data_IF_603045076860
#
_entry.id   IF_603045076860
#
_cell.length_a   1.000
_cell.length_b   1.000
_cell.length_c   1.000
_cell.angle_alpha   90.00
_cell.angle_beta   90.00
_cell.angle_gamma   90.00
#
_symmetry.space_group_name_H-M   'P 1'
#
loop_
_entity.id
_entity.type
_entity.pdbx_description
1 polymer ?
#
# COMPACT_ATOMS: atom_id res chain seq x y z
N UNK A 1 12.99 -57.16 9.81
CA UNK A 1 11.98 -56.42 9.11
C UNK A 1 12.07 -55.29 9.30
N UNK A 2 13.17 -54.45 8.73
CA UNK A 2 13.12 -52.99 8.94
C UNK A 2 11.66 -51.94 8.61
N UNK A 3 11.10 -51.44 9.96
CA UNK A 3 9.90 -50.91 10.05
C UNK A 3 10.13 -49.29 9.18
N UNK A 4 9.96 -49.08 7.50
CA UNK A 4 9.85 -47.93 7.14
C UNK A 4 8.75 -46.91 8.18
N UNK A 5 10.03 -45.72 8.74
CA UNK A 5 9.90 -44.76 9.42
C UNK A 5 8.51 -43.92 8.48
N UNK A 6 7.37 -44.08 8.91
CA UNK A 6 6.48 -43.14 8.02
C UNK A 6 6.60 -41.28 7.99
N UNK A 7 6.71 -40.60 7.27
CA UNK A 7 6.77 -39.36 7.32
C UNK A 7 5.96 -38.38 6.76
N UNK A 8 5.54 -37.21 7.48
CA UNK A 8 5.11 -36.44 7.49
C UNK A 8 4.97 -35.32 7.27
N UNK A 9 4.56 -34.26 6.06
CA UNK A 9 5.02 -33.17 5.61
C UNK A 9 3.65 -32.20 5.67
N UNK A 10 3.65 -31.09 6.31
CA UNK A 10 2.94 -29.77 7.08
C UNK A 10 2.99 -29.21 6.16
N UNK A 11 2.25 -28.40 5.28
CA UNK A 11 2.26 -27.26 4.25
C UNK A 11 1.48 -26.51 4.96
N UNK A 12 2.16 -25.60 5.28
CA UNK A 12 1.50 -24.03 5.95
C UNK A 12 1.13 -23.41 4.81
N UNK A 13 1.90 -23.01 3.87
CA UNK A 13 1.94 -22.37 2.48
C UNK A 13 1.89 -22.80 1.84
N UNK A 14 1.24 -22.79 0.62
CA UNK A 14 1.31 -23.51 -1.11
C UNK A 14 0.36 -23.25 -1.44
N UNK A 15 0.36 -24.08 -2.84
CA UNK A 15 -0.92 -23.87 -3.35
C UNK A 15 -1.88 -24.51 -3.07
N UNK A 16 -1.71 -25.15 -2.37
CA UNK A 16 -2.69 -25.53 -1.14
C UNK A 16 -2.66 -25.43 -0.02
N UNK A 17 -3.38 -24.96 0.82
CA UNK A 17 -2.87 -24.74 2.65
C UNK A 17 -3.15 -25.69 3.86
N UNK A 18 -2.80 -25.96 4.76
CA UNK A 18 -3.37 -26.12 5.66
C UNK A 18 -3.22 -27.24 5.60
N UNK A 19 -2.46 -28.20 4.80
CA UNK A 19 -2.54 -29.53 4.44
C UNK A 19 -1.20 -30.56 5.00
N UNK A 20 -1.40 -31.92 5.37
CA UNK A 20 -0.86 -32.70 5.80
C UNK A 20 -0.25 -33.87 4.44
N UNK A 21 0.67 -33.94 3.80
CA UNK A 21 0.73 -35.17 2.86
C UNK A 21 1.98 -36.20 3.55
N UNK A 22 1.84 -37.01 2.82
CA UNK A 22 2.87 -38.42 3.33
C UNK A 22 4.25 -38.84 2.36
N UNK A 23 4.12 -38.21 1.45
CA UNK A 23 5.32 -38.14 0.64
C UNK A 23 5.95 -36.69 0.38
N UNK A 24 7.33 -37.13 -0.04
CA UNK A 24 8.30 -35.35 -0.28
C UNK A 24 7.78 -35.26 -1.45
N UNK A 25 7.53 -36.35 -3.00
CA UNK A 25 6.84 -35.89 -3.97
C UNK A 25 5.19 -35.12 -3.46
N UNK A 26 4.57 -35.69 -3.02
CA UNK A 26 3.01 -34.73 -2.97
C UNK A 26 3.77 -32.92 -2.68
N UNK A 27 4.16 -33.94 -1.21
CA UNK A 27 4.57 -31.98 -0.78
C UNK A 27 5.64 -30.79 -1.90
N UNK A 28 6.36 -31.40 -2.22
CA UNK A 28 6.78 -31.04 -3.11
C UNK A 28 6.14 -30.08 -4.30
N UNK A 29 5.27 -30.80 -5.19
CA UNK A 29 4.49 -30.62 -5.87
C UNK A 29 3.42 -29.11 -5.33
N UNK A 30 3.33 -29.41 -3.96
CA UNK A 30 2.58 -27.90 -3.53
C UNK A 30 3.51 -26.98 -3.49
N UNK A 31 4.49 -27.00 -3.09
CA UNK A 31 5.34 -26.00 -2.66
C UNK A 31 6.66 -25.43 -3.78
N UNK A 32 6.58 -26.38 -4.73
CA UNK A 32 7.54 -26.11 -5.77
C UNK A 32 7.01 -24.71 -7.03
N UNK A 33 7.60 -23.66 -6.84
CA UNK A 33 7.08 -22.69 -7.91
C UNK A 33 6.02 -21.93 -7.21
N UNK A 34 5.87 -22.09 -6.24
CA UNK A 34 5.45 -20.91 -4.86
C UNK A 34 5.79 -20.11 -4.04
N UNK A 35 5.84 -19.19 -4.85
CA UNK A 35 6.60 -18.10 -3.85
C UNK A 35 5.91 -17.87 -2.32
N UNK A 36 7.40 -18.18 -1.53
CA UNK A 36 6.89 -17.87 -0.26
C UNK A 36 6.09 -19.60 0.57
N UNK A 37 6.35 -20.46 0.24
CA UNK A 37 6.01 -21.87 0.72
C UNK A 37 6.52 -22.13 1.92
N UNK A 38 6.15 -22.34 2.93
CA UNK A 38 6.16 -22.91 4.00
C UNK A 38 5.63 -23.87 4.54
N UNK A 39 6.40 -24.83 5.05
CA UNK A 39 6.29 -26.22 4.89
C UNK A 39 7.62 -26.82 5.65
N UNK A 40 7.15 -28.27 6.81
CA UNK A 40 8.22 -28.92 7.72
C UNK A 40 8.19 -30.35 7.61
N UNK A 41 8.42 -31.19 7.58
CA UNK A 41 8.83 -32.82 7.78
C UNK A 41 8.85 -32.87 9.22
N UNK A 42 8.18 -33.81 9.42
CA UNK A 42 7.75 -34.68 11.32
C UNK A 42 7.72 -35.92 10.74
N UNK A 43 7.64 -36.48 11.55
CA UNK A 43 7.82 -38.28 12.72
C UNK A 43 6.40 -38.44 12.49
N UNK A 44 5.79 -37.90 13.26
CA UNK A 44 4.17 -38.62 13.56
C UNK A 44 3.15 -37.20 12.92
N UNK A 45 2.30 -37.57 12.71
CA UNK A 45 1.05 -37.16 12.64
C UNK A 45 0.51 -35.72 13.16
N UNK A 46 0.36 -36.49 14.87
CA UNK A 46 -0.22 -35.29 16.01
C UNK A 46 1.21 -33.79 15.62
N UNK A 47 2.29 -34.50 15.53
CA UNK A 47 3.44 -33.35 15.31
C UNK A 47 3.42 -32.55 14.28
N UNK A 48 2.66 -32.94 13.71
CA UNK A 48 2.47 -32.10 11.69
C UNK A 48 1.11 -31.32 12.01
N UNK A 49 0.06 -32.19 12.37
CA UNK A 49 -1.22 -31.48 12.84
C UNK A 49 -0.90 -29.90 13.87
N UNK A 50 -0.01 -30.40 15.32
CA UNK A 50 -0.12 -29.04 16.03
C UNK A 50 0.74 -27.93 15.43
N UNK A 51 1.94 -28.64 14.49
CA UNK A 51 2.14 -27.09 13.75
C UNK A 51 1.49 -26.95 12.76
N UNK A 52 0.49 -26.99 12.11
CA UNK A 52 -0.31 -26.45 11.64
C UNK A 52 -1.35 -25.79 12.06
N UNK A 53 -1.65 -26.25 13.51
CA UNK A 53 -2.75 -25.23 14.37
C UNK A 53 -2.19 -24.11 15.05
N UNK A 54 -0.71 -24.19 15.15
CA UNK A 54 0.29 -23.30 15.56
C UNK A 54 0.23 -22.40 14.43
N UNK A 55 0.21 -22.87 13.53
CA UNK A 55 0.69 -21.57 12.28
C UNK A 55 -1.04 -21.14 11.99
N UNK A 56 -2.02 -22.22 12.13
CA UNK A 56 -3.34 -21.29 11.89
C UNK A 56 -3.42 -20.28 12.87
N UNK A 57 -2.91 -19.98 14.03
CA UNK A 57 -3.22 -19.31 15.10
C UNK A 57 -1.91 -18.08 14.88
N UNK A 58 -0.91 -18.93 14.11
CA UNK A 58 0.01 -17.32 13.43
C UNK A 58 -0.30 -16.92 12.58
N UNK A 59 -1.60 -17.56 11.87
CA UNK A 59 -2.05 -16.54 10.39
C UNK A 59 -3.01 -16.22 10.41
N UNK A 60 -3.64 -16.04 11.90
CA UNK A 60 -5.03 -15.15 11.84
C UNK A 60 -3.74 -13.82 12.75
N UNK A 61 -2.83 -14.10 13.68
CA UNK A 61 -2.49 -12.99 13.94
C UNK A 61 -0.78 -12.68 13.19
N UNK A 62 -0.60 -13.16 12.09
CA UNK A 62 0.46 -12.79 10.74
C UNK A 62 0.02 -12.64 9.74
N UNK A 63 -1.52 -11.90 9.33
CA UNK A 63 -0.85 -11.38 8.54
C UNK A 63 0.06 -10.27 8.85
N UNK A 64 0.91 -10.41 7.55
CA UNK A 64 2.48 -9.64 7.46
C UNK A 64 2.01 -7.76 8.08
N UNK A 65 1.68 -7.47 8.89
CA UNK A 65 1.88 -6.26 9.70
C UNK A 65 3.14 -6.29 10.54
N UNK A 66 4.03 -6.21 10.46
CA UNK A 66 5.25 -5.68 11.08
C UNK A 66 4.59 -4.34 12.22
N UNK A 67 3.87 -4.49 13.12
CA UNK A 67 3.42 -3.20 14.10
C UNK A 67 5.19 -2.56 14.55
N UNK A 68 5.28 -1.43 14.31
CA UNK A 68 6.54 -1.19 14.44
C UNK A 68 6.37 0.45 15.33
N UNK A 69 6.23 0.42 16.95
CA UNK A 69 5.61 1.63 17.87
C UNK A 69 7.19 2.33 17.59
N UNK A 70 6.81 3.41 17.53
CA UNK A 70 7.62 4.81 17.11
C UNK A 70 6.84 5.36 18.57
N UNK A 71 7.34 4.61 19.95
CA UNK A 71 6.66 5.66 20.78
C UNK A 71 8.18 6.14 21.50
N UNK A 72 8.68 7.48 21.05
CA UNK A 72 9.82 8.49 22.10
C UNK A 72 9.15 8.75 23.30
N UNK A 73 7.45 9.10 23.10
CA UNK A 73 6.63 9.57 24.66
C UNK A 73 5.73 9.15 24.68
N UNK A 74 5.97 8.79 26.37
CA UNK A 74 5.08 7.61 26.98
C UNK A 74 3.54 8.14 27.11
N UNK A 75 2.81 6.73 26.14
CA UNK A 75 1.27 6.97 26.06
C UNK A 75 0.89 6.81 27.52
N UNK A 76 -0.47 7.33 27.77
CA UNK A 76 -1.26 7.24 29.17
C UNK A 76 -2.32 5.92 28.38
N UNK A 77 -2.54 4.91 29.44
CA UNK A 77 -3.37 3.28 29.52
C UNK A 77 -4.68 4.13 28.78
N UNK A 78 -5.09 5.16 28.36
CA UNK A 78 -6.48 5.92 28.16
C UNK A 78 -6.54 6.63 26.32
N UNK A 79 -4.99 6.83 26.14
CA UNK A 79 -4.97 7.74 25.05
C UNK A 79 -5.91 6.84 24.25
N UNK A 80 -6.47 7.88 23.27
CA UNK A 80 -7.39 7.71 22.27
C UNK A 80 -6.46 7.38 20.81
N UNK A 81 -6.64 6.29 21.11
CA UNK A 81 -6.10 5.67 18.88
C UNK A 81 -7.16 6.20 17.95
N UNK A 82 -6.20 7.07 16.99
CA UNK A 82 -6.75 7.31 15.76
C UNK A 82 -6.18 6.46 14.49
N UNK A 83 -6.81 5.81 13.64
CA UNK A 83 -6.43 4.65 12.47
C UNK A 83 -6.43 5.67 11.51
N UNK A 84 -5.60 5.46 11.25
CA UNK A 84 -4.67 6.80 9.85
C UNK A 84 -4.62 5.58 8.50
N UNK A 85 -4.92 6.06 7.28
CA UNK A 85 -4.84 4.83 6.02
C UNK A 85 -3.82 6.17 5.05
N UNK A 86 -2.72 5.97 4.57
CA UNK A 86 -1.82 6.89 3.24
C UNK A 86 -1.42 6.28 2.52
N UNK A 87 -1.39 6.69 1.17
CA UNK A 87 -0.65 6.23 0.00
C UNK A 87 -0.98 7.16 -0.80
N UNK A 88 0.91 6.98 -1.42
CA UNK A 88 0.94 7.42 -2.67
C UNK A 88 1.01 7.38 -4.08
N UNK A 89 0.75 7.96 -5.16
CA UNK A 89 0.74 8.10 -6.45
C UNK A 89 1.19 8.34 -7.42
N UNK A 90 2.37 7.50 -8.18
CA UNK A 90 3.38 8.31 -9.37
C UNK A 90 3.37 7.86 -10.41
N UNK A 91 2.37 8.79 -11.34
CA UNK A 91 2.12 8.06 -12.59
C UNK A 91 3.10 9.10 -13.80
N UNK A 92 3.19 8.02 -14.84
CA UNK A 92 3.96 8.74 -16.19
C UNK A 92 3.27 8.47 -17.15
N UNK A 93 3.01 9.38 -17.96
CA UNK A 93 2.21 10.04 -19.20
C UNK A 93 2.83 10.96 -20.03
N UNK A 94 3.08 10.80 -21.15
CA UNK A 94 3.68 11.36 -22.61
C UNK A 94 5.41 11.64 -21.67
N UNK A 95 5.67 11.49 -21.31
CA UNK A 95 6.90 11.65 -20.70
C UNK A 95 7.59 12.43 -19.23
N UNK A 96 6.11 12.58 -18.92
CA UNK A 96 5.47 13.19 -18.37
C UNK A 96 5.34 12.81 -16.66
N UNK A 97 5.66 13.27 -15.56
CA UNK A 97 5.29 12.50 -14.23
C UNK A 97 4.30 13.65 -13.53
N UNK A 98 3.10 12.37 -12.91
CA UNK A 98 2.20 13.41 -11.98
C UNK A 98 2.35 12.48 -11.08
N UNK A 99 2.33 12.75 -9.81
CA UNK A 99 1.96 12.40 -8.37
C UNK A 99 0.89 13.50 -7.67
N UNK A 100 0.17 12.39 -6.84
CA UNK A 100 -0.36 12.95 -5.94
C UNK A 100 -0.32 11.79 -4.66
N UNK A 101 -1.05 12.36 -3.72
CA UNK A 101 -1.23 11.30 -1.82
C UNK A 101 -2.53 11.24 -1.92
N UNK A 102 -2.67 10.44 -0.84
CA UNK A 102 -3.93 10.09 -0.17
C UNK A 102 -3.51 9.75 1.19
N UNK A 103 -5.03 10.35 2.10
CA UNK A 103 -5.51 10.15 3.50
C UNK A 103 -6.65 9.72 4.04
N UNK A 104 -7.17 8.75 4.19
CA UNK A 104 -7.95 8.01 4.95
C UNK A 104 -8.17 8.35 6.30
N UNK A 105 -9.45 8.79 7.23
CA UNK A 105 -9.40 8.64 8.31
C UNK A 105 -10.98 8.64 9.10
N UNK A 106 -11.02 7.35 8.69
CA UNK A 106 -12.60 6.93 8.82
C UNK A 106 -13.33 7.47 10.21
N UNK A 107 -12.55 7.72 11.25
CA UNK A 107 -13.06 8.09 12.72
C UNK A 107 -13.64 9.52 12.91
N UNK A 108 -13.41 10.16 11.41
CA UNK A 108 -13.07 11.47 11.48
C UNK A 108 -13.70 11.94 9.93
N UNK A 109 -13.92 10.84 9.48
CA UNK A 109 -14.94 11.14 8.24
C UNK A 109 -14.32 11.98 6.95
N UNK A 110 -12.60 12.01 7.37
CA UNK A 110 -11.20 12.90 6.23
C UNK A 110 -11.45 12.01 5.23
N UNK A 111 -11.37 12.50 4.36
CA UNK A 111 -11.13 11.95 2.80
C UNK A 111 -9.82 13.15 2.16
N UNK A 112 -8.54 12.81 1.60
CA UNK A 112 -7.93 13.92 1.38
C UNK A 112 -7.62 13.07 0.40
N UNK A 113 -6.91 14.12 -1.20
CA UNK A 113 -6.61 13.74 -2.31
C UNK A 113 -6.20 15.03 -2.75
N UNK A 114 -4.76 14.55 -3.06
CA UNK A 114 -4.12 16.20 -3.11
C UNK A 114 -2.75 15.72 -3.78
N UNK A 115 -2.39 16.69 -4.77
CA UNK A 115 -1.07 16.40 -5.52
C UNK A 115 -0.11 17.06 -5.09
N UNK A 116 0.85 16.22 -5.32
CA UNK A 116 2.44 16.33 -4.92
C UNK A 116 3.18 17.66 -5.52
N UNK A 117 3.74 18.32 -4.66
CA UNK A 117 4.06 19.53 -5.02
C UNK A 117 5.68 19.23 -4.99
N UNK A 118 6.69 20.05 -6.46
CA UNK A 118 8.09 19.90 -6.58
C UNK A 118 8.58 18.75 -6.75
N UNK A 119 9.18 18.07 -6.56
CA UNK A 119 10.15 16.59 -6.78
C UNK A 119 9.36 15.41 -6.93
N UNK A 120 8.68 14.90 -7.65
CA UNK A 120 8.19 14.01 -7.94
C UNK A 120 8.58 12.66 -7.97
N UNK A 121 8.71 12.32 -7.02
CA UNK A 121 8.81 10.32 -6.61
C UNK A 121 7.70 9.96 -5.66
N UNK A 122 7.44 8.25 -5.59
CA UNK A 122 6.54 7.40 -5.02
C UNK A 122 6.72 7.84 -3.71
N UNK A 123 8.37 7.29 -3.28
CA UNK A 123 8.56 7.84 -1.55
C UNK A 123 8.16 8.94 -1.44
N UNK A 124 8.52 10.23 -1.95
CA UNK A 124 8.04 11.54 -1.39
C UNK A 124 6.72 11.74 -1.26
N UNK A 125 5.90 11.25 -2.13
CA UNK A 125 4.06 11.31 -2.10
C UNK A 125 3.76 10.46 -0.92
N UNK A 126 4.25 8.98 -0.84
CA UNK A 126 3.95 8.10 0.37
C UNK A 126 4.30 9.07 1.93
N UNK A 127 5.44 9.56 1.78
CA UNK A 127 5.96 10.20 2.99
C UNK A 127 4.98 11.68 3.42
N UNK A 128 4.68 11.95 2.10
CA UNK A 128 4.29 13.52 2.59
C UNK A 128 3.04 13.35 2.71
N UNK A 129 2.40 12.56 2.29
CA UNK A 129 0.87 11.98 3.15
C UNK A 129 0.83 11.65 4.38
N UNK A 130 1.89 10.87 4.56
CA UNK A 130 1.86 9.99 6.66
C UNK A 130 2.31 12.11 7.06
N UNK A 131 3.26 12.99 6.66
CA UNK A 131 3.83 14.08 7.48
C UNK A 131 2.72 14.79 7.45
N UNK A 132 1.55 14.59 6.43
CA UNK A 132 0.23 15.86 6.49
C UNK A 132 -0.34 15.37 7.19
N UNK A 133 -0.73 13.99 7.57
CA UNK A 133 -1.65 13.59 8.31
C UNK A 133 -1.84 13.53 9.58
N UNK A 134 -0.04 13.98 9.64
CA UNK A 134 0.24 13.77 11.61
C UNK A 134 -0.22 15.08 11.77
N UNK A 135 0.20 15.66 11.09
CA UNK A 135 -0.04 17.51 11.13
C UNK A 135 -1.60 18.19 11.53
N UNK A 136 -2.04 16.86 10.66
CA UNK A 136 -3.93 17.43 11.48
C UNK A 136 -4.22 17.13 12.44
N UNK A 137 -2.83 16.83 13.49
CA UNK A 137 -3.12 16.86 15.50
C UNK A 137 -2.63 17.86 15.62
N UNK A 138 -3.22 18.36 17.11
CA UNK A 138 -2.53 19.04 17.34
C UNK A 138 -1.16 18.34 18.62
N UNK A 139 -0.15 18.72 18.97
CA UNK A 139 0.81 18.36 19.42
C UNK A 139 0.61 17.77 21.34
N UNK A 140 -0.68 18.85 21.63
CA UNK A 140 -0.87 18.41 23.05
C UNK A 140 -2.30 17.85 23.20
N UNK A 141 -2.64 17.04 21.83
CA UNK A 141 -3.93 15.86 22.00
C UNK A 141 -3.23 14.77 22.47
N UNK A 142 -3.99 14.25 23.35
CA UNK A 142 -3.44 13.14 24.08
C UNK A 142 -4.18 12.14 23.02
N UNK A 143 -3.69 11.69 21.91
CA UNK A 143 -3.69 10.61 20.91
C UNK A 143 -2.76 9.70 20.36
N UNK A 144 -3.21 8.51 20.26
CA UNK A 144 -2.20 7.62 19.45
C UNK A 144 -2.14 7.59 17.83
N UNK A 145 -1.86 8.21 17.21
CA UNK A 145 -1.58 8.18 16.01
C UNK A 145 -1.21 6.87 15.42
N UNK A 146 -1.67 6.21 14.82
CA UNK A 146 -1.98 4.69 13.77
C UNK A 146 -2.25 4.52 12.45
N UNK A 147 -1.00 4.78 11.72
CA UNK A 147 -0.82 4.88 10.63
C UNK A 147 -0.58 3.48 9.78
N UNK A 148 -1.36 3.06 9.31
CA UNK A 148 -1.13 1.82 7.96
C UNK A 148 -0.72 2.56 6.53
N UNK A 149 0.03 1.93 5.96
CA UNK A 149 0.79 2.63 4.81
C UNK A 149 1.27 0.79 4.38
N UNK A 150 1.33 0.74 3.03
CA UNK A 150 2.43 -0.17 2.37
C UNK A 150 4.33 0.48 2.16
N UNK A 151 4.26 1.71 2.54
CA UNK A 151 5.54 2.59 2.67
C UNK A 151 6.62 1.62 3.10
N UNK A 152 7.20 0.98 3.44
CA UNK A 152 8.45 0.57 4.51
C UNK A 152 9.11 1.77 4.46
N UNK A 153 9.73 2.60 3.53
CA UNK A 153 10.60 3.53 3.38
C UNK A 153 10.23 4.48 4.34
N UNK A 154 9.06 5.02 4.41
CA UNK A 154 8.47 5.71 5.09
C UNK A 154 8.24 5.75 7.06
N UNK A 155 7.86 4.03 6.63
CA UNK A 155 8.07 3.43 8.09
C UNK A 155 9.70 3.71 8.67
N UNK A 156 10.51 3.28 7.86
CA UNK A 156 12.10 3.54 8.50
C UNK A 156 12.63 4.69 8.65
N UNK A 157 11.95 5.87 7.74
CA UNK A 157 12.37 7.01 8.27
C UNK A 157 11.82 7.74 9.58
N UNK A 158 10.79 7.31 9.85
CA UNK A 158 9.98 7.45 11.18
C UNK A 158 10.53 6.97 12.01
N UNK A 159 11.39 5.58 11.49
CA UNK A 159 12.08 4.84 13.07
C UNK A 159 13.43 5.44 12.69
N UNK A 160 14.27 3.82 12.92
CA UNK A 160 15.81 3.69 13.04
C UNK A 160 16.35 4.27 11.83
N UNK A 161 15.90 4.40 10.34
CA UNK A 161 16.49 5.10 9.34
C UNK A 161 16.70 6.24 9.50
N UNK A 162 15.78 7.55 10.50
CA UNK A 162 15.55 8.30 10.26
C UNK A 162 16.61 8.88 11.75
N UNK A 163 16.36 7.96 12.74
CA UNK A 163 17.79 8.22 13.57
C UNK A 163 18.75 8.38 13.50
N UNK A 164 19.08 7.65 12.65
CA UNK A 164 21.05 7.23 11.90
C UNK A 164 21.13 8.63 11.00
N UNK A 165 20.38 9.07 10.24
CA UNK A 165 20.00 10.47 9.21
C UNK A 165 20.37 11.04 10.10
N UNK A 166 19.56 11.34 11.32
CA UNK A 166 19.78 12.71 12.15
C UNK A 166 21.03 12.63 12.82
N UNK A 167 21.54 11.31 13.34
CA UNK A 167 23.34 11.72 13.52
C UNK A 167 23.88 11.23 12.71
N UNK A 168 23.53 11.39 11.75
CA UNK A 168 24.92 12.11 10.41
C UNK A 168 24.41 13.24 10.02
N UNK A 169 23.35 14.43 10.17
CA UNK A 169 23.72 15.45 10.21
C UNK A 169 22.76 15.67 8.14
N UNK A 170 21.81 14.58 8.28
CA UNK A 170 20.82 14.24 7.35
C UNK A 170 21.82 14.04 6.02
N UNK A 171 23.53 13.75 5.78
CA UNK A 171 24.08 14.05 5.15
C UNK A 171 24.48 12.34 4.72
N UNK A 172 24.14 11.46 3.23
CA UNK A 172 24.51 10.61 2.71
C UNK A 172 26.15 10.25 3.05
N UNK A 173 26.46 11.26 2.52
CA UNK A 173 28.08 11.21 2.59
C UNK A 173 29.00 12.95 2.51
N UNK A 174 30.23 13.22 2.46
CA UNK A 174 30.71 14.61 2.48
C UNK A 174 30.11 15.73 1.91
N UNK A 175 29.42 15.85 0.79
CA UNK A 175 28.62 16.76 0.30
C UNK A 175 27.19 16.80 -0.17
N UNK A 176 26.68 14.77 0.35
CA UNK A 176 25.48 14.56 -0.43
C UNK A 176 24.48 14.82 0.44
N UNK A 177 23.37 15.35 0.32
CA UNK A 177 22.28 14.81 1.45
C UNK A 177 21.25 13.58 1.31
N UNK A 178 20.85 13.50 2.55
CA UNK A 178 20.25 11.72 2.16
C UNK A 178 18.92 11.67 0.84
N UNK A 179 18.55 11.13 0.30
CA UNK A 179 17.05 11.10 -0.09
C UNK A 179 15.85 12.02 0.47
N UNK A 180 15.10 12.74 -0.25
CA UNK A 180 14.07 13.68 0.70
C UNK A 180 14.68 14.62 2.06
N UNK A 181 15.65 14.80 2.04
CA UNK A 181 16.31 15.40 3.45
C UNK A 181 15.24 16.27 3.65
N UNK A 182 14.43 17.35 3.03
CA UNK A 182 13.43 18.15 3.77
C UNK A 182 12.56 17.44 4.17
N UNK A 183 12.00 16.82 4.03
CA UNK A 183 10.93 15.93 4.63
C UNK A 183 11.17 14.98 5.68
N UNK A 184 12.45 14.38 5.43
CA UNK A 184 12.94 13.42 6.40
C UNK A 184 13.47 14.14 7.71
N UNK A 185 14.03 15.58 7.66
CA UNK A 185 14.02 16.34 9.05
C UNK A 185 12.68 16.59 9.18
N UNK A 186 11.62 16.88 9.02
CA UNK A 186 10.10 16.80 10.11
C UNK A 186 9.37 15.96 10.16
N UNK A 187 9.66 14.64 9.50
CA UNK A 187 10.02 12.99 9.78
C UNK A 187 10.04 12.93 11.16
N UNK A 188 11.39 13.34 11.28
CA UNK A 188 12.07 13.23 12.87
C UNK A 188 11.88 13.82 14.25
N UNK A 189 11.04 15.15 13.00
CA UNK A 189 10.67 15.77 14.30
C UNK A 189 9.46 15.57 15.22
N UNK A 190 8.21 14.80 13.77
CA UNK A 190 7.25 14.67 14.33
C UNK A 190 7.08 13.51 15.18
N UNK A 191 8.07 12.23 14.57
CA UNK A 191 8.47 11.10 15.68
C UNK A 191 8.82 11.85 16.66
N UNK A 192 9.69 12.56 17.53
CA UNK A 192 9.74 12.74 18.61
C UNK A 192 8.92 13.94 19.25
N UNK A 193 7.76 14.67 18.66
CA UNK A 193 6.33 15.11 19.32
C UNK A 193 5.24 14.17 19.28
N UNK A 194 4.86 13.32 18.59
CA UNK A 194 3.82 12.66 18.59
C UNK A 194 3.70 10.91 18.84
N UNK A 195 2.85 10.65 19.63
CA UNK A 195 2.67 9.43 19.75
C UNK A 195 2.69 8.61 18.38
N UNK A 196 3.16 8.07 18.10
CA UNK A 196 2.84 7.16 16.25
C UNK A 196 3.42 5.86 16.71
N UNK A 197 1.94 4.61 15.83
CA UNK A 197 1.78 3.72 15.74
C UNK A 197 2.11 3.07 14.57
N UNK A 198 2.99 2.78 13.76
CA UNK A 198 2.53 2.65 12.17
C UNK A 198 2.29 0.49 12.07
N UNK A 199 1.79 0.46 11.24
CA UNK A 199 1.60 -1.11 10.94
C UNK A 199 1.44 -0.60 9.03
N UNK A 200 2.37 -1.75 8.57
CA UNK A 200 2.24 -2.12 7.08
C UNK A 200 1.59 -3.14 6.52
N UNK A 201 0.79 -2.49 5.54
CA UNK A 201 -0.17 -3.17 4.75
C UNK A 201 0.26 -3.57 3.62
N UNK A 202 0.04 -4.75 2.63
CA UNK A 202 0.63 -5.42 1.70
C UNK A 202 -0.23 -4.81 0.87
N UNK A 203 -0.21 -3.98 -0.39
CA UNK A 203 -1.18 -3.59 -1.24
C UNK A 203 -1.92 -4.38 -1.70
N UNK A 204 -2.91 -3.93 -2.12
CA UNK A 204 -3.66 -5.06 -3.48
C UNK A 204 -3.79 -6.25 -2.77
N UNK A 205 -4.08 -6.72 -1.47
CA UNK A 205 -5.18 -7.75 -1.16
C UNK A 205 -6.34 -7.84 -1.27
N UNK A 206 -6.46 -9.06 -2.07
CA UNK A 206 -8.00 -9.65 -2.02
C UNK A 206 -8.66 -9.87 -0.66
N UNK A 207 -8.07 -9.16 -0.05
CA UNK A 207 -8.53 -9.29 1.62
C UNK A 207 -10.25 -8.34 2.30
N UNK A 208 -10.75 -8.82 2.70
CA UNK A 208 -12.05 -8.23 2.61
C UNK A 208 -12.32 -7.65 4.16
N UNK A 209 -10.75 -7.68 4.70
CA UNK A 209 -10.91 -7.03 5.64
C UNK A 209 -10.67 -4.85 6.19
N UNK A 210 -11.29 -5.02 7.43
CA UNK A 210 -10.96 -3.58 7.60
C UNK A 210 -10.13 -2.79 7.48
N UNK A 211 -8.61 -3.21 7.16
CA UNK A 211 -7.29 -2.57 7.31
C UNK A 211 -7.25 -2.98 5.22
N UNK A 212 -7.28 -3.62 5.05
CA UNK A 212 -7.29 -3.71 3.32
C UNK A 212 -8.03 -2.31 2.50
N UNK A 213 -9.37 -2.37 3.11
CA UNK A 213 -10.29 -2.04 2.57
C UNK A 213 -9.92 -0.31 2.75
N UNK A 214 -9.50 0.08 4.20
CA UNK A 214 -8.91 0.95 4.60
C UNK A 214 -7.80 2.36 3.56
N UNK A 215 -6.95 0.71 3.35
CA UNK A 215 -5.65 1.19 2.47
C UNK A 215 -5.96 1.48 1.34
N UNK A 216 -7.09 0.24 0.24
CA UNK A 216 -7.53 0.93 -0.44
C UNK A 216 -8.25 2.05 -1.09
N UNK A 217 -9.10 2.75 0.10
CA UNK A 217 -9.54 3.74 0.00
C UNK A 217 -8.29 4.71 -0.35
N UNK A 218 -7.29 4.69 0.40
CA UNK A 218 -6.02 5.95 0.38
C UNK A 218 -5.40 5.85 -1.18
N UNK A 219 -5.13 4.53 -1.63
CA UNK A 219 -4.91 4.50 -2.82
C UNK A 219 -5.67 5.26 -3.73
N UNK A 220 -7.07 4.78 -3.75
CA UNK A 220 -7.96 5.55 -4.52
C UNK A 220 -8.10 6.90 -4.52
N UNK A 221 -7.76 7.85 -3.05
CA UNK A 221 -7.57 8.98 -2.90
C UNK A 221 -6.44 9.33 -3.86
N UNK A 222 -4.77 8.82 -3.61
CA UNK A 222 -3.40 9.55 -4.22
C UNK A 222 -3.70 9.17 -5.75
N UNK A 223 -4.33 7.94 -5.94
CA UNK A 223 -4.29 8.20 -7.67
C UNK A 223 -4.96 9.29 -8.34
N UNK A 224 -6.51 9.64 -7.72
CA UNK A 224 -6.98 10.92 -7.55
C UNK A 224 -6.44 12.21 -7.65
N UNK A 225 -5.51 12.20 -6.57
CA UNK A 225 -4.77 13.26 -6.76
C UNK A 225 -3.83 13.13 -7.79
N UNK A 226 -3.24 12.42 -7.93
CA UNK A 226 -2.03 11.84 -9.32
C UNK A 226 -2.93 12.58 -10.95
N UNK A 227 -4.57 12.14 -10.91
CA UNK A 227 -5.27 12.67 -11.68
C UNK A 227 -5.78 14.32 -11.74
N UNK A 228 -5.88 14.74 -10.76
CA UNK A 228 -5.78 16.40 -10.45
C UNK A 228 -4.42 17.14 -11.22
N UNK A 229 -3.24 16.27 -10.83
CA UNK A 229 -1.79 16.70 -11.11
C UNK A 229 -1.88 16.76 -12.63
N UNK A 230 -2.23 15.93 -13.17
CA UNK A 230 -2.40 15.42 -14.86
C UNK A 230 -3.12 16.05 -15.35
N UNK A 231 -4.40 16.49 -14.70
CA UNK A 231 -5.95 17.25 -15.59
C UNK A 231 -5.49 19.32 -15.47
N UNK A 232 -4.83 19.26 -14.43
CA UNK A 232 -4.29 20.66 -14.15
C UNK A 232 -3.08 21.01 -15.12
N UNK A 233 -2.39 20.19 -15.70
CA UNK A 233 -1.86 20.63 -16.28
C UNK A 233 -1.97 19.91 -18.01
N UNK A 234 -3.06 19.48 -18.51
CA UNK A 234 -3.59 19.11 -19.22
C UNK A 234 -5.05 19.94 -19.29
N UNK A 235 -5.16 21.23 -19.98
CA UNK A 235 -6.25 21.95 -19.88
C UNK A 235 -7.28 21.00 -21.03
N UNK A 236 -7.28 20.50 -21.79
CA UNK A 236 -7.80 19.73 -22.87
C UNK A 236 -8.13 18.27 -22.98
N UNK A 237 -8.90 17.79 -21.57
CA UNK A 237 -8.58 16.41 -21.44
C UNK A 237 -9.20 15.63 -22.65
N UNK A 238 -10.02 16.23 -23.96
CA UNK A 238 -10.27 15.38 -24.89
C UNK A 238 -8.90 15.14 -25.87
N UNK A 239 -7.72 15.78 -25.68
CA UNK A 239 -6.23 15.46 -25.95
C UNK A 239 -5.98 14.24 -25.04
N UNK A 240 -6.26 13.77 -24.72
CA UNK A 240 -5.42 12.56 -23.45
C UNK A 240 -5.61 11.35 -24.52
N UNK A 241 -4.30 10.28 -24.14
CA UNK A 241 -4.65 9.32 -25.38
C UNK A 241 -4.97 8.00 -24.26
N UNK A 242 -6.03 7.07 -24.73
CA UNK A 242 -6.51 6.15 -24.26
C UNK A 242 -4.92 5.03 -24.27
N UNK A 243 -4.80 4.04 -23.51
CA UNK A 243 -3.38 3.16 -23.02
C UNK A 243 -4.10 1.91 -23.42
N UNK A 244 -4.84 1.64 -23.61
CA UNK A 244 -5.58 -0.27 -23.75
C UNK A 244 -7.01 0.07 -24.62
N UNK A 245 -7.07 -1.53 -24.96
CA UNK A 245 -8.14 -1.58 -25.47
C UNK A 245 -8.57 -1.62 -27.27
N UNK A 246 -9.96 -1.32 -27.29
CA UNK A 246 -9.86 -1.27 -28.81
C UNK A 246 -9.65 -0.13 -29.26
N UNK A 247 -9.49 1.23 -28.77
CA UNK A 247 -9.27 2.37 -29.24
C UNK A 247 -7.77 2.96 -28.55
N UNK A 248 -6.63 2.19 -28.34
CA UNK A 248 -5.54 2.18 -28.09
C UNK A 248 -5.06 3.53 -28.84
N UNK A 249 -4.38 4.32 -28.29
CA UNK A 249 -3.59 5.44 -28.83
C UNK A 249 -4.56 6.40 -29.84
N UNK A 250 -5.76 6.24 -29.54
CA UNK A 250 -6.90 7.35 -29.68
C UNK A 250 -6.80 8.39 -28.85
N UNK A 251 -7.04 9.35 -29.43
CA UNK A 251 -7.72 10.76 -28.64
C UNK A 251 -8.92 10.39 -27.59
N UNK A 252 -9.23 10.76 -26.54
CA UNK A 252 -10.52 10.38 -26.01
C UNK A 252 -11.71 11.11 -26.65
N UNK A 253 -11.47 12.33 -27.59
CA UNK A 253 -12.55 13.14 -27.96
C UNK A 253 -12.75 12.49 -29.13
N UNK A 254 -11.76 11.68 -30.00
CA UNK A 254 -12.03 11.11 -31.37
C UNK A 254 -12.44 9.23 -31.14
N UNK A 255 -12.97 9.12 -29.89
CA UNK A 255 -13.48 7.98 -29.13
C UNK A 255 -14.75 7.84 -29.13
N UNK A 256 -15.99 6.89 -29.76
CA UNK A 256 -17.42 6.96 -29.37
C UNK A 256 -17.54 6.92 -27.60
N UNK A 257 -18.48 7.81 -27.56
CA UNK A 257 -18.67 8.17 -26.16
C UNK A 257 -19.56 7.06 -25.66
N UNK A 258 -19.97 6.06 -26.24
CA UNK A 258 -20.68 4.49 -26.35
C UNK A 258 -19.53 3.75 -25.66
N UNK A 259 -18.45 3.75 -26.05
CA UNK A 259 -17.20 2.71 -25.55
C UNK A 259 -16.71 3.05 -24.67
N UNK A 260 -16.64 4.88 -23.82
CA UNK A 260 -16.08 5.53 -22.97
C UNK A 260 -16.98 5.06 -21.77
N UNK A 261 -18.13 4.93 -22.17
CA UNK A 261 -19.30 4.79 -21.00
C UNK A 261 -19.04 3.11 -20.69
N UNK A 262 -18.56 2.13 -21.25
CA UNK A 262 -18.17 0.98 -21.55
C UNK A 262 -17.12 0.55 -20.25
N UNK A 263 -16.76 1.78 -20.90
CA UNK A 263 -14.94 1.51 -19.45
C UNK A 263 -15.66 1.52 -18.06
N UNK A 264 -16.20 2.88 -18.14
CA UNK A 264 -16.77 3.62 -17.03
C UNK A 264 -17.78 2.45 -16.36
N UNK A 265 -18.45 1.04 -16.45
CA UNK A 265 -19.34 0.34 -16.44
C UNK A 265 -18.77 -0.80 -16.61
N UNK A 266 -18.03 -1.19 -16.96
CA UNK A 266 -17.27 -2.97 -17.23
C UNK A 266 -16.85 -3.23 -16.01
N UNK A 267 -17.54 -4.23 -15.75
CA UNK A 267 -16.93 -5.32 -14.22
C UNK A 267 -15.65 -5.66 -15.05
N UNK A 268 -15.35 -5.92 -15.91
CA UNK A 268 -14.00 -6.55 -16.44
C UNK A 268 -12.99 -5.73 -16.23
N UNK A 269 -13.43 -4.25 -16.44
CA UNK A 269 -12.16 -3.32 -16.84
C UNK A 269 -12.19 -2.72 -15.15
N UNK A 270 -13.31 -3.01 -14.21
CA UNK A 270 -13.22 -2.62 -12.69
C UNK A 270 -12.21 -4.17 -12.16
N UNK A 271 -12.10 -4.98 -12.41
CA UNK A 271 -11.75 -5.76 -12.05
C UNK A 271 -10.19 -5.94 -12.36
N UNK A 272 -9.65 -4.93 -13.38
CA UNK A 272 -8.20 -5.09 -14.14
C UNK A 272 -8.07 -3.63 -13.42
N UNK A 273 -9.14 -2.60 -12.94
CA UNK A 273 -8.11 -1.30 -12.18
C UNK A 273 -8.22 -1.51 -10.63
N UNK A 274 -8.83 -2.65 -10.07
CA UNK A 274 -8.11 -3.35 -8.64
C UNK A 274 -6.35 -3.54 -8.98
N UNK A 275 -5.98 -4.42 -10.18
CA UNK A 275 -4.73 -4.65 -9.81
C UNK A 275 -3.31 -4.00 -10.48
N UNK A 276 -3.89 -3.18 -11.17
CA UNK A 276 -3.38 -1.92 -12.01
C UNK A 276 -3.70 -0.27 -11.84
N UNK A 277 -2.25 0.13 -11.42
CA UNK A 277 -3.11 1.52 -10.94
C UNK A 277 -2.98 2.37 -12.41
N UNK A 278 -2.56 2.15 -13.47
CA UNK A 278 -2.10 2.67 -14.50
C UNK A 278 -3.72 2.83 -15.45
N UNK A 279 -4.00 1.52 -14.97
CA UNK A 279 -5.49 1.79 -15.35
C UNK A 279 -6.82 1.98 -14.65
N UNK A 280 -6.59 2.42 -13.56
CA UNK A 280 -7.39 3.47 -12.27
C UNK A 280 -6.74 4.78 -12.60
N UNK A 281 -5.69 5.23 -13.12
CA UNK A 281 -5.72 6.24 -13.29
C UNK A 281 -6.51 6.73 -14.53
N UNK A 282 -6.16 5.96 -15.56
CA UNK A 282 -7.16 5.96 -16.83
C UNK A 282 -8.96 6.13 -17.08
N UNK A 283 -8.92 5.02 -15.67
CA UNK A 283 -10.47 4.98 -15.95
C UNK A 283 -10.90 6.74 -14.87
N UNK A 284 -10.41 7.35 -14.41
CA UNK A 284 -10.87 8.18 -13.45
C UNK A 284 -10.34 9.81 -14.59
N UNK A 285 -9.55 9.13 -15.64
CA UNK A 285 -9.41 10.43 -16.92
C UNK A 285 -10.14 10.28 -17.76
N UNK A 286 -11.08 9.44 -17.95
CA UNK A 286 -12.35 8.90 -18.68
C UNK A 286 -13.29 9.56 -18.22
N UNK A 287 -13.63 9.39 -16.56
CA UNK A 287 -14.55 9.92 -16.02
C UNK A 287 -14.75 11.27 -16.03
N UNK A 288 -13.98 11.95 -15.60
CA UNK A 288 -13.69 13.52 -15.55
C UNK A 288 -13.91 13.85 -17.08
N UNK A 289 -13.35 12.95 -18.17
CA UNK A 289 -13.87 13.99 -19.62
C UNK A 289 -14.88 13.27 -19.70
N UNK A 290 -16.01 12.56 -19.17
CA UNK A 290 -17.08 12.52 -19.70
C UNK A 290 -17.47 13.38 -19.27
N UNK A 291 -17.74 13.77 -18.02
CA UNK A 291 -18.53 14.98 -16.95
C UNK A 291 -18.19 16.50 -17.76
N UNK A 292 -16.86 16.17 -18.48
CA UNK A 292 -16.45 18.02 -19.34
C UNK A 292 -17.89 17.72 -20.38
N UNK A 293 -18.42 16.46 -20.79
CA UNK A 293 -19.26 16.39 -22.31
C UNK A 293 -20.77 16.69 -21.53
N UNK A 294 -20.82 16.91 -20.35
CA UNK A 294 -22.51 16.78 -19.87
C UNK A 294 -22.27 18.10 -19.20
N UNK A 295 -21.47 18.76 -18.51
CA UNK A 295 -21.67 20.23 -18.08
C UNK A 295 -21.38 20.72 -19.11
#
# INVERSE_FOLDING_TARGET
>A
MSSKKSSYYAISKGKECNKIVLSWDECKNMVHGFKGAIYKKFSSREEAQLYLEQNKNTQVSQQNTSDTIINRRKSNPNTKTIIIYTDGSLVRRQKEIYAGYGIFIPSKNIEMSEILEGTKTNNRAELTAIIRSIKMFKIDEDVCIHIYTDSQYSMGIFGETGIKYKQKNYMKNTTTEVPNADLVKIAVELADLYILKFTHINSHTSLDDIHSKGNDRADTLAVRGAVNDYTNRCPRLGDSILTFGKYKNNYLKDIPTSYLSWILTSRSFEELCVKNEDRRLEKEIVMKYMDTLTS
#
